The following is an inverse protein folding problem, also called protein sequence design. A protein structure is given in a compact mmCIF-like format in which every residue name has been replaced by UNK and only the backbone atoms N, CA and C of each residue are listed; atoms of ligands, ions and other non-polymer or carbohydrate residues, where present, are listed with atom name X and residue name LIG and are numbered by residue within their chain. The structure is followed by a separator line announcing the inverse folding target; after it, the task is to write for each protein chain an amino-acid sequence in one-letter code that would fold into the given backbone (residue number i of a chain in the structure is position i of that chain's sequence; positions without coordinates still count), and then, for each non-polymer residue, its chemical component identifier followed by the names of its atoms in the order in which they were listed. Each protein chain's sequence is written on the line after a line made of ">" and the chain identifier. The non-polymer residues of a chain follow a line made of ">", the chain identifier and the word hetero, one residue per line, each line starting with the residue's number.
data_IF_459082427866
#
_entry.id   IF_459082427866
#
_cell.length_a   1.000
_cell.length_b   1.000
_cell.length_c   1.000
_cell.angle_alpha   90.00
_cell.angle_beta   90.00
_cell.angle_gamma   90.00
#
_symmetry.space_group_name_H-M   'P 1'
#
loop_
_entity.id
_entity.type
_entity.pdbx_description
1 polymer ?
#
# COMPACT_ATOMS: atom_id res chain seq x y z
N UNK A 1 -14.61 36.59 -24.28
CA UNK A 1 -13.85 35.74 -24.57
C UNK A 1 -13.65 34.99 -23.38
N UNK A 2 -14.22 33.95 -22.85
CA UNK A 2 -13.80 33.30 -22.10
C UNK A 2 -12.68 31.77 -22.22
N UNK A 3 -11.53 32.83 -21.44
CA UNK A 3 -10.81 31.84 -21.65
C UNK A 3 -10.79 30.65 -20.28
N UNK A 4 -11.52 29.43 -20.59
CA UNK A 4 -11.73 28.58 -19.69
C UNK A 4 -10.39 27.60 -19.42
N UNK A 5 -9.83 28.21 -18.16
CA UNK A 5 -8.80 27.12 -17.80
C UNK A 5 -8.98 26.15 -17.19
N UNK A 6 -10.02 25.04 -18.45
CA UNK A 6 -10.23 23.59 -18.10
C UNK A 6 -9.02 22.71 -17.71
N UNK A 7 -7.59 23.25 -17.02
CA UNK A 7 -6.07 22.55 -16.90
C UNK A 7 -5.61 22.56 -15.65
N UNK A 8 -6.54 22.36 -14.66
CA UNK A 8 -6.18 21.99 -13.24
C UNK A 8 -7.39 21.52 -12.76
N UNK A 9 -8.00 20.61 -13.23
CA UNK A 9 -9.05 19.24 -12.45
C UNK A 9 -7.76 18.05 -12.63
N UNK A 10 -6.22 17.99 -12.17
CA UNK A 10 -5.95 17.19 -12.43
C UNK A 10 -6.18 16.39 -10.90
N UNK A 11 -6.76 14.80 -11.31
CA UNK A 11 -6.78 14.24 -10.48
C UNK A 11 -6.26 13.46 -9.56
N UNK A 12 -6.53 13.65 -8.46
CA UNK A 12 -6.13 13.29 -7.46
C UNK A 12 -5.18 11.63 -7.55
N UNK A 13 -5.42 11.13 -8.51
CA UNK A 13 -5.04 10.05 -8.85
C UNK A 13 -3.47 10.24 -9.87
N UNK A 14 -3.32 11.42 -10.35
CA UNK A 14 -2.03 11.93 -10.82
C UNK A 14 -0.80 11.67 -10.24
N UNK A 15 -0.93 12.25 -8.69
CA UNK A 15 -0.14 12.06 -7.72
C UNK A 15 0.38 10.48 -7.65
N UNK A 16 -0.53 9.86 -7.56
CA UNK A 16 -0.40 8.07 -7.44
C UNK A 16 0.19 7.29 -8.46
N UNK A 17 -0.02 8.00 -10.01
CA UNK A 17 0.56 6.85 -11.11
C UNK A 17 2.01 7.54 -11.10
N UNK A 18 2.66 8.59 -10.84
CA UNK A 18 3.68 9.18 -10.57
C UNK A 18 4.50 9.00 -9.68
N UNK A 19 4.35 8.43 -8.51
CA UNK A 19 4.83 7.39 -7.54
C UNK A 19 5.70 6.30 -7.79
N UNK A 20 7.01 6.49 -7.44
CA UNK A 20 7.92 5.45 -8.03
C UNK A 20 7.65 4.09 -6.62
N UNK A 21 8.06 3.05 -7.44
CA UNK A 21 8.00 1.67 -6.57
C UNK A 21 9.00 2.12 -5.48
N UNK A 22 9.25 1.73 -4.34
CA UNK A 22 10.40 2.23 -2.99
C UNK A 22 9.81 0.93 -2.54
N UNK A 23 11.43 0.95 -1.93
CA UNK A 23 11.69 -0.23 -0.46
C UNK A 23 10.07 -0.36 0.57
N UNK A 24 10.07 -1.87 1.32
CA UNK A 24 8.68 -1.56 2.04
C UNK A 24 8.94 -0.28 3.37
N UNK A 25 10.06 -0.44 4.21
CA UNK A 25 10.31 1.02 4.84
C UNK A 25 10.05 2.40 4.35
N UNK A 26 10.67 2.65 3.27
CA UNK A 26 10.33 4.09 2.76
C UNK A 26 8.99 4.50 2.16
N UNK A 27 8.09 2.72 1.80
CA UNK A 27 7.08 3.33 1.34
C UNK A 27 6.07 3.30 2.33
N UNK A 28 6.07 3.25 3.73
CA UNK A 28 5.50 3.32 4.86
C UNK A 28 5.91 4.59 5.61
N UNK A 29 7.01 5.18 5.18
CA UNK A 29 7.43 6.50 5.94
C UNK A 29 6.04 7.65 6.12
N UNK A 30 5.25 7.73 5.22
CA UNK A 30 4.13 8.08 5.28
C UNK A 30 3.21 8.34 6.51
N UNK A 31 3.00 6.97 6.51
CA UNK A 31 2.45 6.39 7.57
C UNK A 31 2.38 6.67 9.32
N UNK A 32 3.84 6.88 8.96
CA UNK A 32 4.28 6.74 10.43
C UNK A 32 3.34 7.46 11.37
N UNK A 33 2.46 8.93 11.34
CA UNK A 33 1.78 9.69 11.72
C UNK A 33 0.44 9.30 11.83
N UNK A 34 0.02 8.16 11.13
CA UNK A 34 -1.48 7.74 10.64
C UNK A 34 -1.50 6.52 11.41
N UNK A 35 -0.15 5.51 11.78
CA UNK A 35 -0.01 4.16 12.83
C UNK A 35 0.96 4.21 13.30
N UNK A 36 0.74 4.45 14.79
CA UNK A 36 1.64 4.65 15.85
C UNK A 36 2.29 2.82 15.60
N UNK A 37 4.02 2.84 15.37
CA UNK A 37 4.41 2.03 15.17
C UNK A 37 4.72 0.85 14.36
N UNK A 38 3.96 1.19 12.81
CA UNK A 38 4.13 0.98 11.64
C UNK A 38 6.06 0.60 11.34
N UNK A 39 6.67 1.21 11.76
CA UNK A 39 8.12 0.63 11.51
C UNK A 39 8.49 -1.03 12.00
N UNK A 40 7.91 -0.83 13.26
CA UNK A 40 7.80 -2.20 14.34
C UNK A 40 7.22 -3.34 13.16
N UNK A 41 6.23 -2.69 12.51
CA UNK A 41 5.34 -4.11 12.02
C UNK A 41 5.99 -4.66 10.62
N UNK A 42 6.52 -3.12 9.77
CA UNK A 42 7.64 -3.44 8.84
C UNK A 42 8.69 -3.96 8.80
N UNK A 43 9.47 -3.87 10.40
CA UNK A 43 10.66 -4.62 10.43
C UNK A 43 10.00 -6.58 10.22
N UNK A 44 8.86 -6.85 11.23
CA UNK A 44 8.43 -8.05 11.39
C UNK A 44 8.26 -8.42 9.79
N UNK A 45 7.27 -7.77 9.23
CA UNK A 45 7.02 -8.25 8.21
C UNK A 45 8.26 -8.49 7.13
N UNK A 46 8.80 -7.70 7.03
CA UNK A 46 10.35 -7.90 6.68
C UNK A 46 11.46 -9.43 7.24
N UNK A 47 11.11 -9.51 8.26
CA UNK A 47 12.00 -10.25 8.99
C UNK A 47 11.15 -11.95 8.66
N UNK A 48 9.94 -11.43 8.54
CA UNK A 48 9.04 -13.14 8.70
C UNK A 48 9.26 -13.41 6.92
N UNK A 49 9.65 -12.49 5.96
CA UNK A 49 9.72 -12.80 4.54
C UNK A 49 11.22 -13.12 4.13
N UNK A 50 11.56 -14.47 3.47
CA UNK A 50 12.54 -14.63 2.83
C UNK A 50 13.55 -13.85 1.80
N UNK A 51 14.41 -13.75 1.76
CA UNK A 51 15.53 -13.10 1.25
C UNK A 51 15.36 -12.32 -0.25
N UNK A 52 14.79 -14.26 -0.70
CA UNK A 52 14.41 -14.65 -1.61
C UNK A 52 13.21 -15.46 -1.66
N UNK A 53 11.70 -15.26 -2.41
CA UNK A 53 10.77 -15.61 -2.48
C UNK A 53 10.88 -16.69 -3.65
N UNK A 54 9.59 -17.54 -3.62
CA UNK A 54 10.11 -18.66 -4.56
C UNK A 54 9.50 -18.11 -5.88
N UNK A 55 8.11 -17.19 -5.41
CA UNK A 55 7.44 -16.84 -6.67
C UNK A 55 8.26 -14.94 -7.47
N UNK A 56 7.57 -15.23 -8.28
CA UNK A 56 8.39 -13.54 -9.21
C UNK A 56 7.93 -12.02 -7.65
N UNK A 57 8.12 -12.02 -6.82
CA UNK A 57 8.07 -11.10 -6.07
C UNK A 57 9.33 -10.91 -5.50
N UNK A 58 10.00 -9.19 -5.67
CA UNK A 58 10.64 -8.90 -4.55
C UNK A 58 10.39 -9.21 -3.34
N UNK A 59 11.58 -9.32 -2.35
CA UNK A 59 11.01 -9.29 -0.55
C UNK A 59 10.24 -8.02 -0.39
N UNK A 60 10.58 -7.17 -0.80
CA UNK A 60 9.59 -6.01 -0.63
C UNK A 60 8.65 -5.94 -0.77
N UNK A 61 7.88 -6.58 -2.38
CA UNK A 61 6.81 -6.99 -2.46
C UNK A 61 5.77 -7.85 -1.89
N UNK A 62 6.65 -8.81 -1.26
CA UNK A 62 6.24 -10.56 -0.40
C UNK A 62 5.99 -9.57 1.05
N UNK A 63 6.56 -9.13 1.57
CA UNK A 63 6.89 -8.44 2.88
C UNK A 63 5.49 -7.47 2.71
N UNK A 64 5.30 -6.55 1.54
CA UNK A 64 3.93 -5.87 1.76
C UNK A 64 2.74 -6.36 2.23
N UNK A 65 2.51 -7.60 1.57
CA UNK A 65 1.72 -8.30 1.38
C UNK A 65 1.40 -8.86 2.37
N UNK A 66 2.39 -9.52 3.24
CA UNK A 66 2.52 -9.85 4.56
C UNK A 66 1.99 -8.94 5.72
N UNK A 67 2.65 -8.00 5.60
CA UNK A 67 2.45 -6.55 6.73
C UNK A 67 1.07 -5.85 6.33
N UNK A 68 0.23 -6.20 5.21
CA UNK A 68 -1.37 -6.40 5.05
C UNK A 68 -2.24 -7.25 5.54
N UNK A 69 -1.68 -8.62 5.37
CA UNK A 69 -2.29 -9.65 6.68
C UNK A 69 -1.93 -10.39 7.78
N UNK A 70 -0.88 -9.77 8.13
CA UNK A 70 -0.41 -9.84 9.50
C UNK A 70 -1.42 -9.09 10.68
N UNK A 71 -1.67 -10.10 11.57
CA UNK A 71 -2.29 -10.07 12.83
C UNK A 71 -1.57 -9.33 13.92
N UNK A 72 -2.16 -8.35 14.06
CA UNK A 72 -1.21 -6.66 15.00
C UNK A 72 -1.60 -7.56 16.52
N UNK A 73 -0.77 -7.67 17.53
CA UNK A 73 -1.22 -8.03 19.12
C UNK A 73 -1.77 -6.95 19.86
N UNK A 74 -1.83 -5.77 19.41
CA UNK A 74 -2.71 -4.58 20.28
C UNK A 74 -3.94 -4.80 20.10
N UNK A 75 -4.93 -3.69 20.58
CA UNK A 75 -6.04 -3.35 20.31
C UNK A 75 -6.44 -2.24 19.60
N UNK A 76 -5.18 -1.94 18.55
CA UNK A 76 -4.89 -0.84 17.72
C UNK A 76 -5.71 -1.54 16.17
N UNK A 77 -6.15 -0.33 15.56
CA UNK A 77 -6.28 -1.03 14.80
C UNK A 77 -5.39 -1.23 13.53
N UNK A 78 -5.24 -2.39 12.66
CA UNK A 78 -3.68 -3.01 11.98
C UNK A 78 -3.82 -1.93 10.44
N UNK A 79 -2.92 -1.99 9.99
CA UNK A 79 -2.18 -1.50 8.22
C UNK A 79 -3.55 -1.89 7.87
N UNK A 80 -4.08 -2.96 7.46
CA UNK A 80 -5.34 -3.30 6.68
C UNK A 80 -7.09 -2.69 7.63
N UNK A 81 -6.86 -2.51 8.77
CA UNK A 81 -8.22 -1.99 9.01
C UNK A 81 -8.05 -0.19 9.02
N UNK A 82 -6.65 -0.03 8.81
CA UNK A 82 -6.62 1.88 8.79
C UNK A 82 -6.50 1.99 6.73
N UNK A 83 -6.18 1.27 6.17
CA UNK A 83 -6.10 1.14 5.00
C UNK A 83 -7.52 1.19 4.49
N UNK A 84 -8.59 0.07 4.87
CA UNK A 84 -9.31 -0.01 4.19
C UNK A 84 -10.78 0.80 4.67
N UNK A 85 -10.57 1.33 6.19
CA UNK A 85 -11.50 2.96 6.42
C UNK A 85 -10.94 4.02 5.84
N UNK A 86 -9.76 4.48 4.83
CA UNK A 86 -9.18 5.38 4.80
C UNK A 86 -10.00 5.51 3.30
N UNK A 87 -9.83 3.94 2.37
CA UNK A 87 -9.99 3.54 1.32
C UNK A 87 -12.01 3.95 0.98
N UNK A 88 -12.37 3.21 2.19
CA UNK A 88 -14.03 3.14 1.96
C UNK A 88 -14.41 4.93 2.54
N UNK A 89 -13.95 5.97 3.18
CA UNK A 89 -14.20 7.45 3.26
C UNK A 89 -13.87 7.76 1.77
N UNK A 90 -13.11 7.54 1.08
CA UNK A 90 -12.80 8.16 -0.39
C UNK A 90 -12.20 9.25 -0.62
N UNK A 91 -11.71 10.25 1.23
CA UNK A 91 -11.05 11.41 1.06
C UNK A 91 -9.59 11.22 0.36
N UNK A 92 -9.25 12.18 -0.72
CA UNK A 92 -8.28 12.15 -1.87
C UNK A 92 -7.06 12.55 -0.92
N UNK A 93 -7.33 13.47 0.28
CA UNK A 93 -6.23 13.84 1.00
C UNK A 93 -5.78 12.92 2.05
N UNK A 94 -6.09 12.34 2.78
CA UNK A 94 -6.30 10.92 3.59
C UNK A 94 -5.49 9.79 2.83
N UNK A 95 -6.11 9.77 1.46
CA UNK A 95 -5.60 8.85 0.62
C UNK A 95 -3.87 8.81 -0.08
N UNK A 96 -3.67 10.41 -0.14
CA UNK A 96 -2.34 10.80 -0.79
C UNK A 96 -0.92 10.34 0.33
N UNK A 97 -1.47 9.81 2.02
CA UNK A 97 -0.43 9.33 2.37
C UNK A 97 -0.15 7.89 2.52
N UNK A 98 -1.21 7.00 1.63
CA UNK A 98 -1.08 5.98 1.30
C UNK A 98 -0.20 5.24 -0.04
N UNK A 99 -0.08 6.61 -1.15
CA UNK A 99 -0.03 6.39 -2.44
C UNK A 99 1.06 5.34 -2.67
N UNK A 100 2.38 5.61 -1.94
CA UNK A 100 3.80 5.18 -1.52
C UNK A 100 3.33 3.08 -1.39
N UNK A 101 2.21 3.41 -0.43
CA UNK A 101 2.93 1.89 0.15
C UNK A 101 1.62 1.12 -1.17
N UNK A 102 0.59 2.07 -1.54
CA UNK A 102 -0.28 1.05 -1.77
C UNK A 102 0.39 0.95 -3.67
N UNK A 103 1.30 2.02 -4.37
CA UNK A 103 2.19 1.32 -5.21
C UNK A 103 3.02 0.10 -5.06
N UNK A 104 3.83 -0.26 -3.91
CA UNK A 104 4.26 -1.46 -3.67
C UNK A 104 3.19 -2.60 -3.68
N UNK A 105 2.49 -2.41 -2.66
CA UNK A 105 1.41 -3.45 -2.73
C UNK A 105 0.39 -4.04 -3.54
N UNK A 106 0.07 -3.53 -4.56
CA UNK A 106 -0.89 -3.24 -5.80
C UNK A 106 0.19 -3.65 -7.04
N UNK A 107 1.44 -3.28 -6.72
CA UNK A 107 2.39 -4.22 -8.08
C UNK A 107 2.93 -5.65 -7.40
N UNK A 108 2.74 -5.62 -6.17
CA UNK A 108 2.96 -7.24 -5.79
C UNK A 108 1.70 -7.95 -6.35
N UNK A 109 0.44 -7.72 -5.68
CA UNK A 109 -0.40 -8.34 -6.10
C UNK A 109 -1.18 -8.46 -7.94
N UNK A 110 -0.70 -7.43 -8.63
CA UNK A 110 -0.70 -7.50 -10.11
C UNK A 110 0.34 -8.87 -10.67
N UNK A 111 1.15 -9.32 -9.63
CA UNK A 111 2.73 -10.35 -10.20
C UNK A 111 1.85 -12.06 -9.73
N UNK A 112 0.58 -11.90 -8.43
CA UNK A 112 0.38 -13.05 -7.53
C UNK A 112 -0.46 -13.41 -9.40
N UNK A 113 -0.34 -15.15 -9.58
CA UNK A 113 -0.95 -15.22 -10.82
C UNK A 113 -2.87 -15.54 -10.32
N UNK A 114 -2.93 -15.17 -10.69
CA UNK A 114 -4.90 -14.63 -10.95
C UNK A 114 -5.14 -16.76 -10.58
N UNK A 115 -5.82 -16.67 -9.12
CA UNK A 115 -6.46 -18.50 -9.50
C UNK A 115 -7.55 -18.43 -9.68
N UNK A 116 -7.77 -18.86 -11.26
CA UNK A 116 -8.95 -19.15 -12.01
C UNK A 116 -10.17 -19.53 -10.54
N UNK A 117 -10.89 -19.08 -11.01
CA UNK A 117 -11.91 -19.10 -9.95
C UNK A 117 -12.59 -20.48 -9.58
N UNK A 118 -12.60 -20.75 -8.42
CA UNK A 118 -12.80 -22.05 -8.38
C UNK A 118 -14.54 -22.43 -8.77
N UNK A 119 -14.62 -22.91 -10.03
CA UNK A 119 -15.95 -23.40 -10.50
C UNK A 119 -16.40 -24.47 -9.25
N UNK A 120 -17.27 -24.07 -8.54
CA UNK A 120 -18.38 -24.61 -7.75
C UNK A 120 -19.44 -25.28 -8.44
#
# INVERSE_FOLDING_TARGET
>A
MQDSDDRVMLCPFIGYAKEPILPLADACMPLIFIIPDILIYVSMALACTPDNPPDELTRDESASIHLYTMEWSNTSRSLYSHLNHTLKRGDPEELQSWFKYLKLFLTALVKIPCSTAQIA
#
